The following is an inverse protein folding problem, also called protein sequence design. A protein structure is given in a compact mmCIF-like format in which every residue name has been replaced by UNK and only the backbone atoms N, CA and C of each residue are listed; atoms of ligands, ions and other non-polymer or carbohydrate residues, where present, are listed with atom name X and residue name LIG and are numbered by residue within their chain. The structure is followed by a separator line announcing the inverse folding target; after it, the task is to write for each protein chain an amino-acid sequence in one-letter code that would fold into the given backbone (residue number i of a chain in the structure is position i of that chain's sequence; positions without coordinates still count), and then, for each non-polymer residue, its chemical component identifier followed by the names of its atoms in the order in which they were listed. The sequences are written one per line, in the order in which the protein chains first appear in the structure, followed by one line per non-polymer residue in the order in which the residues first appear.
data_IF_152318829640
#
_entry.id   IF_152318829640
#
_cell.length_a   1.000
_cell.length_b   1.000
_cell.length_c   1.000
_cell.angle_alpha   90.00
_cell.angle_beta   90.00
_cell.angle_gamma   90.00
#
_symmetry.space_group_name_H-M   'P 1'
#
loop_
_entity.id
_entity.type
_entity.pdbx_description
1 polymer ?
#
# COMPACT_ATOMS: atom_id res chain seq x y z
N UNK A 1 7.74 11.57 19.15
CA UNK A 1 7.32 10.50 20.14
C UNK A 1 7.04 9.07 19.46
N UNK A 2 6.78 8.94 18.19
CA UNK A 2 6.24 7.86 17.30
C UNK A 2 7.46 6.89 16.70
N UNK A 3 8.55 7.79 16.23
CA UNK A 3 9.98 8.05 15.14
C UNK A 3 10.45 6.30 16.40
N UNK A 4 10.36 6.38 17.93
CA UNK A 4 10.84 5.93 18.35
C UNK A 4 10.41 4.58 19.10
N UNK A 5 9.16 4.12 18.81
CA UNK A 5 9.20 2.53 18.93
C UNK A 5 9.32 1.74 17.69
N UNK A 6 9.82 2.31 16.56
CA UNK A 6 10.07 1.48 15.95
C UNK A 6 11.55 1.26 15.89
N UNK A 7 12.62 2.49 16.59
CA UNK A 7 13.61 2.06 16.27
C UNK A 7 14.39 1.82 17.91
N UNK A 8 13.43 1.90 18.93
CA UNK A 8 14.10 1.09 20.32
C UNK A 8 13.56 -0.54 19.89
N UNK A 9 14.77 -1.36 20.59
CA UNK A 9 15.03 -2.65 20.55
C UNK A 9 13.70 -3.10 21.96
N UNK A 10 13.33 -3.96 22.10
CA UNK A 10 11.91 -4.42 22.99
C UNK A 10 10.90 -3.51 23.41
N UNK A 11 10.52 -2.37 22.87
CA UNK A 11 9.24 -1.15 23.15
C UNK A 11 8.42 -2.37 22.28
N UNK A 12 7.88 -1.93 23.86
CA UNK A 12 6.07 -2.31 23.85
C UNK A 12 5.63 -1.75 22.20
N UNK A 13 4.89 -2.17 22.10
CA UNK A 13 3.90 -1.64 20.84
C UNK A 13 2.66 -0.75 20.83
N UNK A 14 2.73 0.16 19.74
CA UNK A 14 1.67 1.07 20.76
C UNK A 14 1.12 1.26 19.24
N UNK A 15 -0.45 1.13 19.44
CA UNK A 15 -1.26 1.22 18.79
C UNK A 15 -1.97 2.92 18.07
N UNK A 16 -2.23 3.27 17.24
CA UNK A 16 -2.46 4.94 17.17
C UNK A 16 -3.78 4.71 16.07
N UNK A 17 -4.78 4.89 16.06
CA UNK A 17 -5.88 4.56 15.18
C UNK A 17 -5.94 3.18 14.47
N UNK A 18 -5.97 3.12 13.38
CA UNK A 18 -5.16 1.72 12.32
C UNK A 18 -4.23 1.42 12.32
N UNK A 19 -2.90 1.77 12.95
CA UNK A 19 -1.60 1.49 12.76
C UNK A 19 -1.27 0.82 14.36
N UNK A 20 -0.45 0.03 14.15
CA UNK A 20 0.16 -0.60 15.37
C UNK A 20 1.78 -0.85 15.11
N UNK A 21 2.08 0.56 15.94
CA UNK A 21 3.49 0.26 15.85
C UNK A 21 4.77 -0.70 16.60
N UNK A 22 5.72 -1.47 16.28
CA UNK A 22 6.37 -2.15 17.03
C UNK A 22 8.15 -1.56 16.38
N UNK A 23 8.92 -2.71 17.37
CA UNK A 23 9.99 -2.62 17.39
C UNK A 23 10.61 -3.36 15.69
N UNK A 24 11.14 -2.63 14.60
CA UNK A 24 10.93 -2.92 13.57
C UNK A 24 10.17 -2.59 12.65
N UNK A 25 8.99 -2.32 12.91
CA UNK A 25 8.07 -2.91 11.92
C UNK A 25 6.19 -1.92 12.36
N UNK A 26 5.71 -1.97 11.34
CA UNK A 26 4.25 -1.41 11.18
C UNK A 26 3.16 -2.43 10.86
N UNK A 27 2.08 -2.57 11.40
CA UNK A 27 1.20 -3.21 11.04
C UNK A 27 0.32 -2.45 10.79
N UNK A 28 -0.28 -2.44 9.32
CA UNK A 28 -1.22 -2.10 8.72
C UNK A 28 -2.63 -2.17 8.90
N UNK A 29 -3.86 -1.66 8.69
CA UNK A 29 -4.78 -1.90 8.58
C UNK A 29 -5.28 -3.34 8.65
N UNK A 30 -4.83 -3.58 7.59
CA UNK A 30 -5.52 -5.16 6.74
C UNK A 30 -4.47 -6.42 7.97
N UNK A 31 -3.41 -6.20 8.52
CA UNK A 31 -2.77 -6.65 9.74
C UNK A 31 -1.37 -7.26 8.20
N UNK A 32 -1.11 -7.07 7.62
CA UNK A 32 -0.11 -7.18 6.93
C UNK A 32 1.08 -6.13 8.02
N UNK A 33 2.31 -6.48 7.53
CA UNK A 33 3.52 -5.85 8.09
C UNK A 33 4.12 -5.25 7.27
N UNK A 34 4.70 -4.16 7.47
CA UNK A 34 6.14 -3.27 6.50
C UNK A 34 6.75 -3.18 7.45
N UNK A 35 7.89 -3.67 7.29
CA UNK A 35 9.24 -4.10 7.86
C UNK A 35 10.48 -2.75 7.55
N UNK A 36 11.01 -2.86 8.80
CA UNK A 36 12.14 -1.54 8.92
C UNK A 36 13.48 -2.25 9.06
N UNK A 37 14.41 -3.12 8.36
CA UNK A 37 15.20 -4.11 8.46
C UNK A 37 17.05 -3.26 9.26
N UNK A 38 17.51 -3.94 9.78
CA UNK A 38 18.79 -2.99 10.11
C UNK A 38 18.81 -1.48 10.64
N UNK A 39 18.01 -0.85 11.65
CA UNK A 39 17.47 0.77 11.53
C UNK A 39 18.77 0.83 12.49
N UNK A 40 19.78 1.62 12.08
CA UNK A 40 20.32 2.73 12.57
C UNK A 40 20.44 3.73 13.12
N UNK A 41 21.51 4.28 14.38
CA UNK A 41 20.94 5.58 14.59
C UNK A 41 21.98 6.15 15.28
N UNK A 42 22.65 7.08 14.11
CA UNK A 42 23.72 8.28 14.28
C UNK A 42 23.32 9.62 15.00
N UNK A 43 24.67 10.19 15.75
CA UNK A 43 24.31 11.92 15.74
C UNK A 43 24.90 12.45 14.79
N UNK A 44 23.79 13.92 14.68
CA UNK A 44 24.18 14.58 13.90
C UNK A 44 24.91 15.40 14.58
N UNK A 45 25.78 16.53 13.77
CA UNK A 45 27.17 17.51 14.38
C UNK A 45 26.27 18.42 15.54
N UNK A 46 24.80 18.61 15.77
CA UNK A 46 24.50 19.01 17.30
C UNK A 46 24.36 18.25 17.83
N UNK A 47 24.22 16.61 18.00
CA UNK A 47 23.86 15.75 18.88
C UNK A 47 22.66 14.95 18.62
N UNK A 48 21.75 15.53 17.68
CA UNK A 48 20.88 14.64 17.40
C UNK A 48 20.27 13.60 17.22
N UNK A 49 19.51 12.23 17.37
CA UNK A 49 19.80 11.56 17.07
C UNK A 49 19.09 11.55 14.80
N UNK A 50 19.86 10.74 13.84
CA UNK A 50 19.13 10.74 13.02
C UNK A 50 19.10 8.90 12.93
N UNK A 51 17.62 9.07 12.44
CA UNK A 51 17.69 7.23 11.70
C UNK A 51 17.86 6.66 10.46
N UNK A 52 17.96 5.56 10.22
CA UNK A 52 18.17 5.47 9.33
C UNK A 52 17.89 3.80 8.99
N UNK A 53 17.01 3.06 7.80
CA UNK A 53 16.71 1.77 7.85
C UNK A 53 17.60 0.95 6.85
N UNK A 54 17.77 -0.04 6.34
CA UNK A 54 18.36 -0.79 5.07
C UNK A 54 17.23 -1.55 4.14
N UNK A 55 17.44 -0.74 2.87
CA UNK A 55 16.32 -0.95 2.33
C UNK A 55 16.03 -1.92 1.22
N UNK A 56 17.55 -2.90 1.27
CA UNK A 56 18.13 -4.22 0.18
C UNK A 56 19.01 -3.64 -0.09
N UNK A 57 19.30 -2.19 -0.56
CA UNK A 57 20.47 -1.63 -1.55
C UNK A 57 21.18 -1.01 -0.63
N UNK A 58 20.38 0.29 0.08
CA UNK A 58 20.72 1.76 0.24
C UNK A 58 20.16 1.39 1.82
N UNK A 59 20.95 2.44 2.68
CA UNK A 59 20.30 2.90 3.81
C UNK A 59 19.78 4.12 3.32
N UNK A 60 18.56 4.52 4.21
CA UNK A 60 17.42 5.23 3.79
C UNK A 60 16.90 5.93 4.88
N UNK A 61 17.06 7.17 5.07
CA UNK A 61 15.93 7.79 6.13
C UNK A 61 14.87 7.50 6.86
N UNK A 62 15.12 7.18 7.98
CA UNK A 62 13.60 7.03 9.05
C UNK A 62 13.48 8.01 9.86
N UNK A 63 12.52 9.10 9.18
CA UNK A 63 11.77 9.87 9.56
C UNK A 63 10.13 10.42 9.81
N UNK A 64 9.25 11.01 10.42
CA UNK A 64 8.26 11.12 10.27
C UNK A 64 7.72 11.11 8.74
N UNK A 65 8.18 12.15 7.82
CA UNK A 65 7.85 12.18 6.28
C UNK A 65 7.81 11.00 5.66
N UNK A 66 9.03 10.25 5.66
CA UNK A 66 9.02 8.93 5.10
C UNK A 66 7.93 7.49 6.11
N UNK A 67 8.09 7.91 7.06
CA UNK A 67 6.82 6.73 7.72
C UNK A 67 5.65 7.37 7.37
N UNK A 68 4.94 8.72 7.09
CA UNK A 68 3.40 8.90 6.31
C UNK A 68 3.58 8.40 5.23
N UNK A 69 4.27 8.55 4.23
CA UNK A 69 4.93 7.88 2.94
C UNK A 69 4.36 6.68 2.96
N UNK A 70 5.41 5.63 3.85
CA UNK A 70 5.40 4.12 3.54
C UNK A 70 4.09 4.26 3.94
N UNK A 71 3.42 4.16 5.81
CA UNK A 71 2.19 3.70 5.71
C UNK A 71 1.26 4.41 4.80
N UNK A 72 0.75 5.40 4.09
CA UNK A 72 0.35 5.47 2.99
C UNK A 72 -0.39 4.53 1.93
N UNK A 73 0.83 4.99 1.13
CA UNK A 73 1.30 3.69 0.19
C UNK A 73 1.06 2.45 0.30
N UNK A 74 2.07 1.94 1.06
CA UNK A 74 1.57 0.61 1.95
C UNK A 74 -0.22 0.21 1.80
N UNK A 75 -1.01 1.13 2.66
CA UNK A 75 -2.11 1.06 2.92
C UNK A 75 -3.08 0.81 1.39
N UNK A 76 -2.57 1.91 0.87
CA UNK A 76 -3.20 1.89 -0.68
C UNK A 76 -3.02 0.87 -1.70
N UNK A 77 -1.86 0.24 -1.59
CA UNK A 77 -1.73 -1.23 -2.17
C UNK A 77 -2.27 -2.21 -1.82
N UNK A 78 -2.65 -2.49 -0.52
CA UNK A 78 -3.59 -2.92 0.28
C UNK A 78 -5.10 -3.04 -0.69
N UNK A 79 -5.68 -1.90 -0.22
CA UNK A 79 -7.07 -1.86 -1.11
C UNK A 79 -7.15 -2.04 -2.23
N UNK A 80 -6.22 -1.56 -3.16
CA UNK A 80 -6.44 -1.91 -5.11
C UNK A 80 -6.27 -3.48 -4.86
N UNK A 81 -5.00 -3.96 -4.33
CA UNK A 81 -4.96 -5.18 -4.16
C UNK A 81 -6.10 -6.47 -3.69
N UNK A 82 -6.90 -5.55 -2.82
CA UNK A 82 -7.82 -6.74 -2.36
C UNK A 82 -8.67 -6.33 -3.50
N UNK A 83 -8.93 -5.86 -4.07
CA UNK A 83 -10.12 -5.61 -5.12
C UNK A 83 -9.54 -6.47 -6.56
N UNK A 84 -8.19 -6.21 -6.91
CA UNK A 84 -7.59 -7.03 -7.78
C UNK A 84 -8.06 -8.69 -7.57
N UNK A 85 -7.58 -8.81 -6.82
CA UNK A 85 -7.61 -10.23 -6.00
C UNK A 85 -9.05 -10.70 -6.23
N UNK A 86 -10.37 -9.85 -6.26
CA UNK A 86 -11.54 -10.12 -6.25
C UNK A 86 -12.03 -10.31 -8.11
N UNK A 87 -11.25 -9.60 -8.59
CA UNK A 87 -11.15 -9.55 -9.86
C UNK A 87 -10.60 -11.01 -10.57
N UNK A 88 -9.71 -11.45 -9.62
CA UNK A 88 -8.88 -12.72 -10.67
C UNK A 88 -9.43 -13.92 -10.99
N UNK A 89 -10.93 -14.51 -10.11
CA UNK A 89 -10.79 -15.98 -10.67
C UNK A 89 -11.69 -15.57 -11.93
N UNK A 90 -11.99 -14.63 -12.14
CA UNK A 90 -12.57 -13.84 -13.62
C UNK A 90 -12.03 -13.69 -14.19
N UNK A 91 -11.41 -12.49 -14.44
CA UNK A 91 -10.54 -11.68 -15.21
C UNK A 91 -8.90 -11.76 -14.87
N UNK A 92 -8.14 -12.48 -15.29
CA UNK A 92 -6.48 -11.98 -14.68
C UNK A 92 -6.18 -10.55 -15.06
N UNK A 93 -5.49 -10.01 -14.24
CA UNK A 93 -4.66 -9.10 -14.22
C UNK A 93 -3.37 -9.38 -14.70
N UNK A 94 -3.23 -8.62 -15.60
CA UNK A 94 -2.23 -9.02 -17.01
C UNK A 94 -1.41 -7.98 -16.35
N UNK A 95 -1.24 -6.66 -16.23
CA UNK A 95 -0.76 -5.73 -15.65
C UNK A 95 -1.19 -5.20 -14.41
N UNK A 96 -0.71 -5.18 -13.14
CA UNK A 96 -0.80 -4.05 -12.10
C UNK A 96 0.24 -2.92 -11.76
N UNK A 97 0.10 -1.76 -11.50
CA UNK A 97 0.69 -0.65 -11.90
C UNK A 97 0.08 0.48 -10.47
N UNK A 98 1.00 0.10 -9.80
CA UNK A 98 0.46 1.11 -8.35
C UNK A 98 -0.94 1.22 -8.08
N UNK A 99 -1.94 2.15 -8.69
CA UNK A 99 -3.28 1.99 -8.59
C UNK A 99 -4.35 1.95 -9.76
N UNK A 100 -3.46 1.08 -10.65
CA UNK A 100 -3.75 0.55 -12.27
C UNK A 100 -3.82 -0.70 -12.39
N UNK A 101 -4.58 -1.58 -12.80
CA UNK A 101 -4.87 -2.71 -13.27
C UNK A 101 -5.27 -2.58 -15.03
N UNK A 102 -4.94 -3.58 -15.47
CA UNK A 102 -4.96 -4.34 -16.88
C UNK A 102 -5.61 -5.58 -16.60
N UNK A 103 -6.67 -6.12 -17.63
CA UNK A 103 -7.54 -7.31 -17.82
C UNK A 103 -7.30 -7.14 -19.24
N UNK A 104 -7.35 -8.37 -19.60
CA UNK A 104 -7.58 -8.79 -20.82
C UNK A 104 -9.08 -9.23 -21.26
N UNK A 105 -10.00 -8.87 -21.90
CA UNK A 105 -11.12 -9.49 -21.78
C UNK A 105 -11.73 -9.97 -23.25
N UNK A 106 -12.42 -10.56 -23.88
CA UNK A 106 -13.13 -11.01 -25.15
C UNK A 106 -13.81 -9.54 -25.16
N UNK A 107 -13.79 -9.32 -26.44
CA UNK A 107 -14.44 -8.01 -27.09
C UNK A 107 -16.26 -8.06 -26.80
N UNK A 108 -16.31 -8.88 -26.93
CA UNK A 108 -18.22 -9.25 -26.38
C UNK A 108 -18.46 -9.97 -25.33
N UNK A 109 -17.75 -9.42 -23.89
CA UNK A 109 -17.35 -9.26 -22.66
C UNK A 109 -17.67 -7.77 -22.34
N UNK A 110 -16.97 -6.88 -22.91
CA UNK A 110 -16.58 -5.74 -22.26
C UNK A 110 -17.95 -5.13 -21.56
N UNK A 111 -19.00 -5.16 -22.37
CA UNK A 111 -20.30 -4.23 -21.70
C UNK A 111 -20.69 -4.80 -20.21
N UNK A 112 -20.15 -6.65 -19.65
CA UNK A 112 -20.71 -6.93 -18.41
C UNK A 112 -19.19 -6.58 -17.83
N UNK A 113 -17.70 -6.80 -18.26
CA UNK A 113 -16.74 -6.73 -17.33
C UNK A 113 -16.36 -5.23 -17.24
N UNK A 114 -16.57 -4.45 -17.62
CA UNK A 114 -16.30 -3.23 -17.19
C UNK A 114 -17.12 -3.14 -15.89
N UNK A 115 -18.15 -2.64 -16.18
CA UNK A 115 -18.95 -2.27 -14.79
C UNK A 115 -18.48 -3.30 -13.51
N UNK A 116 -18.47 -4.57 -13.72
CA UNK A 116 -18.36 -5.59 -13.00
C UNK A 116 -16.61 -5.64 -12.29
N UNK A 117 -16.13 -4.93 -12.92
CA UNK A 117 -14.59 -5.07 -12.64
C UNK A 117 -14.28 -3.48 -11.68
N UNK A 118 -15.36 -2.27 -12.04
CA UNK A 118 -15.23 -1.68 -11.55
C UNK A 118 -15.63 -1.76 -10.19
N UNK A 119 -17.07 -2.55 -10.37
CA UNK A 119 -17.82 -2.88 -8.77
C UNK A 119 -16.58 -3.44 -7.52
N UNK A 120 -15.96 -4.24 -8.07
CA UNK A 120 -14.87 -5.34 -7.73
C UNK A 120 -14.05 -4.21 -7.01
N UNK A 121 -13.23 -2.97 -7.66
CA UNK A 121 -11.95 -2.23 -7.48
C UNK A 121 -12.71 -1.31 -6.27
N UNK A 122 -14.04 -1.03 -6.45
CA UNK A 122 -14.50 0.56 -5.55
C UNK A 122 -15.31 -0.64 -4.23
N UNK A 123 -15.21 -1.83 -4.22
CA UNK A 123 -15.86 -2.81 -3.17
C UNK A 123 -15.43 -2.01 -1.47
N UNK A 124 -15.85 -1.92 -0.53
CA UNK A 124 -15.33 -1.62 0.70
C UNK A 124 -14.42 -3.01 1.43
N UNK A 125 -13.50 -2.37 1.90
CA UNK A 125 -12.08 -3.57 2.62
C UNK A 125 -13.10 -3.39 4.09
N UNK A 126 -13.19 -4.70 4.74
CA UNK A 126 -13.34 -4.58 6.40
C UNK A 126 -12.44 -4.08 7.07
N UNK A 127 -11.10 -3.51 7.05
CA UNK A 127 -10.28 -3.12 7.73
C UNK A 127 -9.99 -1.41 7.49
N UNK A 128 -11.03 -0.83 6.50
CA UNK A 128 -11.36 0.83 6.46
C UNK A 128 -12.68 1.28 5.94
N UNK A 129 -13.45 0.76 7.27
CA UNK A 129 -14.86 1.03 7.14
C UNK A 129 -15.21 2.51 6.57
N UNK A 130 -16.32 2.68 5.31
CA UNK A 130 -16.48 3.90 5.36
C UNK A 130 -15.47 4.75 4.43
N UNK A 131 -14.36 3.88 3.87
CA UNK A 131 -13.41 4.75 3.08
C UNK A 131 -14.06 5.15 1.55
N UNK A 132 -13.84 6.20 1.14
CA UNK A 132 -14.25 6.64 -0.24
C UNK A 132 -13.71 5.83 -1.24
N UNK A 133 -14.25 5.26 -2.38
CA UNK A 133 -13.08 4.72 -3.36
C UNK A 133 -13.87 4.76 -4.32
N UNK A 134 -12.89 4.81 -5.55
CA UNK A 134 -13.83 5.76 -6.73
C UNK A 134 -12.74 5.10 -7.87
N UNK A 135 -13.16 4.40 -9.20
CA UNK A 135 -12.86 4.46 -10.01
C UNK A 135 -12.48 4.76 -11.43
N UNK A 136 -11.77 5.12 -12.24
CA UNK A 136 -12.37 5.48 -13.49
C UNK A 136 -11.63 4.01 -14.54
N UNK A 137 -12.66 3.96 -15.14
CA UNK A 137 -12.74 2.54 -16.58
C UNK A 137 -12.90 2.61 -17.69
N UNK A 138 -12.13 2.17 -18.41
CA UNK A 138 -12.20 2.15 -20.02
C UNK A 138 -11.41 0.76 -20.64
N UNK A 139 -12.04 0.39 -21.84
CA UNK A 139 -11.42 -0.73 -23.12
C UNK A 139 -11.10 0.05 -24.03
N UNK A 140 -10.50 -0.81 -24.80
CA UNK A 140 -9.71 -0.51 -26.16
C UNK A 140 -8.85 -0.89 -26.38
N UNK A 141 -8.52 -1.46 -28.01
CA UNK A 141 -7.90 -2.57 -28.00
C UNK A 141 -5.82 -2.60 -28.24
N UNK A 142 -5.58 -1.03 -27.52
CA UNK A 142 -4.30 -0.70 -26.93
C UNK A 142 -4.38 -0.29 -25.86
N UNK A 143 -3.18 -0.49 -25.09
CA UNK A 143 -3.05 -0.35 -23.44
C UNK A 143 -3.15 1.49 -23.42
N UNK A 144 -2.51 1.82 -24.27
CA UNK A 144 -2.79 3.65 -23.98
C UNK A 144 -3.52 4.36 -24.68
N UNK A 145 -4.48 3.31 -25.65
CA UNK A 145 -6.02 4.41 -25.65
C UNK A 145 -7.16 3.54 -24.45
N UNK A 146 -7.04 2.56 -23.76
CA UNK A 146 -7.89 1.65 -22.52
C UNK A 146 -7.87 2.73 -21.59
N UNK A 147 -7.21 4.02 -21.13
CA UNK A 147 -7.00 4.88 -19.74
C UNK A 147 -8.41 5.73 -20.68
N UNK A 148 -9.50 5.97 -19.39
CA UNK A 148 -10.55 6.53 -19.50
C UNK A 148 -10.01 8.20 -18.89
#
# INVERSE_FOLDING_TARGET
MIATVIAVPDAAPVTHKCLTFMPGKIKLPNGLFMTYDNIKVEMDDIGRPQYSYWNGKTYKALHSGIVAENVTSGTARCVIGDGMLRVQPRYRCAMPVHDEGVWVVPDDAIEVALPWIKDQLIAPVSYLPGIPLDATIGAAQRYGESKA
#
